data_IF_938349513779
#
_entry.id   IF_938349513779
#
_cell.length_a   1.000
_cell.length_b   1.000
_cell.length_c   1.000
_cell.angle_alpha   90.00
_cell.angle_beta   90.00
_cell.angle_gamma   90.00
#
_symmetry.space_group_name_H-M   'P 1'
#
loop_
_entity.id
_entity.type
_entity.pdbx_description
1 polymer ?
#
# COMPACT_ATOMS: atom_id res chain seq x y z
N UNK A 1 -4.58 3.99 2.20
CA UNK A 1 -3.53 4.14 2.99
C UNK A 1 -2.46 2.83 2.74
N UNK A 2 -2.99 1.97 2.23
CA UNK A 2 -1.43 0.66 2.62
C UNK A 2 -0.66 1.02 1.00
N UNK A 3 -1.09 1.61 -0.11
CA UNK A 3 0.00 1.97 -0.94
C UNK A 3 1.18 2.34 -0.70
N UNK A 4 1.06 2.92 0.27
CA UNK A 4 2.64 4.04 0.61
C UNK A 4 3.75 3.04 1.12
N UNK A 5 3.08 1.79 1.47
CA UNK A 5 3.86 0.97 1.87
C UNK A 5 4.34 -0.15 1.70
N UNK A 6 4.00 -0.28 -0.36
CA UNK A 6 4.13 -1.74 -0.55
C UNK A 6 4.40 -0.91 -2.63
N UNK A 7 5.81 -1.35 -2.45
CA UNK A 7 6.36 -0.78 -4.29
C UNK A 7 5.36 -1.05 -5.16
N UNK A 8 5.30 -0.09 -6.39
CA UNK A 8 4.36 -0.05 -7.21
C UNK A 8 4.34 -1.29 -8.39
N UNK A 9 5.56 -1.81 -8.15
CA UNK A 9 6.03 -2.86 -8.95
C UNK A 9 5.65 -4.33 -8.80
N UNK A 10 5.57 -4.30 -7.30
CA UNK A 10 5.11 -5.40 -6.42
C UNK A 10 3.51 -5.36 -6.65
N UNK A 11 2.97 -4.45 -6.49
CA UNK A 11 1.21 -4.35 -6.84
C UNK A 11 1.05 -4.67 -8.39
N UNK A 12 2.04 -4.34 -9.41
CA UNK A 12 2.14 -4.72 -11.03
C UNK A 12 1.74 -6.12 -10.91
N UNK A 13 2.65 -6.94 -10.26
CA UNK A 13 3.17 -8.04 -10.11
C UNK A 13 2.10 -9.06 -9.48
N UNK A 14 1.23 -8.45 -8.68
CA UNK A 14 0.10 -9.30 -8.16
C UNK A 14 -1.13 -9.24 -8.77
N UNK A 15 -1.20 -7.83 -9.26
CA UNK A 15 -2.72 -7.86 -10.52
C UNK A 15 -2.04 -8.43 -11.23
N UNK A 16 -0.66 -9.22 -12.21
CA UNK A 16 -0.79 -9.91 -13.04
C UNK A 16 -0.85 -11.13 -12.88
N UNK A 17 -0.97 -11.70 -12.09
CA UNK A 17 -1.31 -13.11 -11.43
C UNK A 17 -2.75 -13.74 -11.92
N UNK A 18 -3.81 -12.64 -11.84
CA UNK A 18 -4.96 -13.61 -12.83
C UNK A 18 -4.92 -13.47 -14.41
N UNK A 19 -3.95 -12.17 -14.73
CA UNK A 19 -4.02 -12.76 -16.21
C UNK A 19 -3.13 -13.40 -17.12
N UNK A 20 -2.05 -14.08 -16.17
CA UNK A 20 -0.90 -14.78 -16.57
C UNK A 20 -1.48 -16.12 -16.26
N UNK A 21 -1.73 -16.71 -15.19
CA UNK A 21 -1.90 -17.90 -14.79
C UNK A 21 -4.29 -17.53 -14.42
N UNK A 22 -4.46 -17.70 -14.95
CA UNK A 22 -6.03 -17.16 -15.29
C UNK A 22 -7.09 -18.18 -14.49
N UNK A 23 -6.47 -20.00 -14.61
CA UNK A 23 -7.03 -20.87 -14.11
C UNK A 23 -7.67 -20.98 -12.63
N UNK A 24 -9.04 -21.33 -12.46
CA UNK A 24 -9.81 -22.07 -12.99
C UNK A 24 -10.67 -21.36 -14.33
N UNK A 25 -10.66 -19.93 -14.06
CA UNK A 25 -11.09 -19.25 -14.45
C UNK A 25 -10.67 -18.73 -16.13
N UNK A 26 -11.23 -18.34 -17.01
CA UNK A 26 -10.66 -17.55 -18.57
C UNK A 26 -10.21 -16.00 -18.17
N UNK A 27 -9.10 -15.77 -19.11
CA UNK A 27 -8.63 -14.41 -19.12
C UNK A 27 -9.72 -13.49 -18.92
N UNK A 28 -9.15 -11.98 -18.14
CA UNK A 28 -10.51 -11.25 -17.48
C UNK A 28 -10.43 -10.28 -18.37
N UNK A 29 -11.61 -10.14 -19.25
CA UNK A 29 -12.20 -9.75 -20.00
C UNK A 29 -12.54 -8.00 -19.59
N UNK A 30 -12.81 -7.68 -18.49
CA UNK A 30 -13.51 -6.54 -18.08
C UNK A 30 -12.39 -6.06 -16.77
N UNK A 31 -12.94 -4.42 -16.14
CA UNK A 31 -11.83 -4.24 -15.45
C UNK A 31 -12.52 -5.11 -14.05
N UNK A 32 -14.03 -5.00 -14.03
CA UNK A 32 -14.41 -5.38 -12.19
C UNK A 32 -14.02 -6.66 -12.34
N UNK A 33 -14.19 -7.79 -13.74
CA UNK A 33 -13.72 -8.72 -13.63
C UNK A 33 -12.16 -8.79 -13.32
N UNK A 34 -11.51 -8.16 -13.57
CA UNK A 34 -10.12 -7.99 -12.93
C UNK A 34 -9.93 -7.89 -11.90
N UNK A 35 -10.46 -7.11 -10.97
CA UNK A 35 -10.16 -5.96 -9.88
C UNK A 35 -10.73 -7.43 -8.80
N UNK A 36 -12.02 -8.04 -9.01
CA UNK A 36 -12.46 -9.22 -8.40
C UNK A 36 -11.66 -10.35 -8.38
N UNK A 37 -10.93 -11.15 -9.02
CA UNK A 37 -10.00 -11.58 -8.87
C UNK A 37 -9.18 -11.47 -8.47
N UNK A 38 -8.38 -10.30 -8.61
CA UNK A 38 -6.97 -9.79 -8.02
C UNK A 38 -7.30 -9.74 -6.48
N UNK A 39 -8.71 -9.18 -5.86
CA UNK A 39 -9.17 -9.58 -4.43
C UNK A 39 -9.36 -10.81 -4.39
N UNK A 40 -9.63 -11.94 -4.72
CA UNK A 40 -9.83 -13.47 -4.92
C UNK A 40 -8.76 -13.87 -4.33
N UNK A 41 -7.45 -13.89 -5.12
CA UNK A 41 -6.60 -14.01 -5.14
C UNK A 41 -5.68 -13.60 -4.28
N UNK A 42 -5.86 -12.36 -3.87
CA UNK A 42 -5.12 -11.75 -2.28
C UNK A 42 -5.60 -12.51 -1.26
N UNK A 43 -6.97 -12.82 -0.91
CA UNK A 43 -7.63 -13.89 0.29
C UNK A 43 -7.31 -14.50 0.57
N UNK A 44 -7.04 -15.72 -0.70
CA UNK A 44 -6.54 -17.13 -0.62
C UNK A 44 -5.34 -16.97 -0.97
N UNK A 45 -4.49 -16.27 -1.00
CA UNK A 45 -2.95 -16.38 -0.92
C UNK A 45 -2.19 -16.29 0.39
N UNK A 46 -1.89 -17.92 0.71
CA UNK A 46 -0.79 -17.76 1.52
C UNK A 46 0.76 -18.01 1.15
N UNK A 47 0.91 -16.66 1.54
CA UNK A 47 2.29 -16.08 1.34
C UNK A 47 3.34 -16.66 1.84
N UNK A 48 2.97 -17.12 3.45
CA UNK A 48 3.98 -18.00 4.06
C UNK A 48 4.71 -19.42 3.58
N UNK A 49 3.35 -20.02 2.74
CA UNK A 49 3.80 -21.38 2.01
C UNK A 49 4.01 -21.25 0.96
N UNK A 50 2.86 -20.71 0.06
CA UNK A 50 3.37 -20.60 -1.42
C UNK A 50 4.03 -19.51 -1.88
N UNK A 51 5.14 -19.32 -2.73
CA UNK A 51 5.65 -18.03 -3.86
C UNK A 51 5.04 -17.88 -4.48
N UNK A 52 4.64 -16.52 -4.68
CA UNK A 52 4.13 -16.34 -6.45
C UNK A 52 5.12 -16.49 -7.87
N UNK A 53 5.32 -17.14 -8.04
CA UNK A 53 5.90 -17.41 -9.89
C UNK A 53 5.10 -17.08 -11.12
N UNK A 54 5.92 -16.07 -11.44
CA UNK A 54 4.78 -15.09 -12.89
C UNK A 54 5.72 -15.75 -14.22
N UNK A 55 5.53 -16.41 -15.14
CA UNK A 55 6.00 -15.68 -16.34
C UNK A 55 5.44 -14.95 -17.09
N UNK A 56 6.19 -14.03 -17.09
CA UNK A 56 5.83 -12.78 -17.69
C UNK A 56 6.26 -12.94 -19.41
N UNK A 57 6.61 -13.81 -19.52
CA UNK A 57 6.55 -14.51 -20.92
C UNK A 57 5.41 -14.58 -21.91
N UNK A 58 4.99 -12.84 -22.30
CA UNK A 58 3.83 -12.84 -22.60
C UNK A 58 3.57 -13.05 -24.20
N UNK A 59 2.72 -14.43 -24.60
CA UNK A 59 1.91 -14.12 -26.10
C UNK A 59 0.75 -13.81 -26.06
N UNK A 60 0.85 -12.00 -25.73
CA UNK A 60 -0.40 -11.05 -25.57
C UNK A 60 -0.50 -10.28 -27.06
N UNK A 61 -1.41 -11.29 -27.90
CA UNK A 61 -1.37 -10.98 -28.98
C UNK A 61 -0.63 -11.51 -29.80
N UNK A 62 -0.53 -12.42 -31.16
CA UNK A 62 -0.17 -12.97 -32.18
C UNK A 62 -0.37 -11.96 -32.98
N UNK A 63 -0.95 -10.58 -33.29
CA UNK A 63 -1.25 -9.44 -34.06
C UNK A 63 -0.49 -8.59 -33.98
N UNK A 64 0.89 -8.40 -33.20
CA UNK A 64 1.22 -6.91 -32.70
C UNK A 64 2.64 -7.68 -32.31
N UNK A 65 3.16 -8.94 -32.18
CA UNK A 65 4.89 -9.00 -32.20
C UNK A 65 4.52 -9.31 -33.59
N UNK A 66 6.06 -8.55 -34.41
CA UNK A 66 7.03 -8.96 -35.28
C UNK A 66 6.99 -10.93 -35.17
N UNK A 67 6.25 -11.18 -36.04
CA UNK A 67 6.31 -12.98 -36.16
C UNK A 67 8.11 -13.06 -36.22
N UNK A 68 8.23 -13.42 -34.49
CA UNK A 68 9.34 -14.52 -34.39
C UNK A 68 9.04 -15.72 -34.84
N UNK A 69 9.78 -15.97 -36.00
CA UNK A 69 9.71 -16.86 -37.37
C UNK A 69 10.40 -18.40 -36.64
N UNK A 70 11.04 -18.43 -35.52
CA UNK A 70 11.70 -19.38 -34.92
C UNK A 70 10.70 -19.88 -33.62
N UNK A 71 10.32 -21.26 -33.72
CA UNK A 71 9.69 -22.01 -32.32
C UNK A 71 10.89 -22.08 -31.22
N UNK A 72 11.66 -22.25 -31.39
CA UNK A 72 13.34 -21.83 -30.25
C UNK A 72 12.93 -20.38 -29.41
N UNK A 73 13.07 -19.43 -30.18
CA UNK A 73 12.96 -18.53 -29.22
C UNK A 73 11.10 -18.17 -28.41
N UNK A 74 10.67 -18.67 -28.76
CA UNK A 74 9.50 -18.73 -27.96
C UNK A 74 9.53 -19.82 -26.81
N UNK A 75 9.97 -21.01 -26.85
CA UNK A 75 10.14 -21.63 -25.82
C UNK A 75 11.42 -21.04 -25.05
N UNK A 76 12.26 -20.27 -25.39
CA UNK A 76 13.26 -19.57 -24.92
C UNK A 76 12.69 -18.70 -23.62
N UNK A 77 11.81 -18.00 -24.07
CA UNK A 77 11.14 -17.14 -23.17
C UNK A 77 10.50 -17.49 -22.20
N UNK A 78 9.64 -19.14 -22.28
CA UNK A 78 9.33 -19.63 -21.10
C UNK A 78 9.70 -19.50 -20.23
N UNK A 79 9.32 -19.80 -19.19
CA UNK A 79 10.61 -20.04 -17.54
C UNK A 79 10.76 -21.67 -17.89
N UNK A 80 11.80 -21.90 -18.05
CA UNK A 80 12.08 -23.29 -17.34
C UNK A 80 12.33 -23.92 -16.42
N UNK A 81 12.01 -25.59 -16.35
CA UNK A 81 12.09 -26.04 -15.10
C UNK A 81 12.73 -25.66 -14.35
N UNK A 82 14.20 -25.95 -14.43
CA UNK A 82 15.22 -25.15 -13.67
C UNK A 82 15.07 -24.21 -13.31
N UNK A 83 14.85 -22.98 -13.53
CA UNK A 83 14.89 -21.71 -13.37
C UNK A 83 13.78 -21.69 -12.29
N UNK A 84 12.36 -22.29 -12.62
CA UNK A 84 10.92 -22.59 -11.59
C UNK A 84 11.59 -23.29 -10.63
N UNK A 85 12.76 -24.55 -10.43
CA UNK A 85 13.50 -25.15 -9.31
C UNK A 85 13.84 -24.75 -8.47
N UNK A 86 14.99 -23.57 -9.65
CA UNK A 86 15.60 -22.73 -8.62
C UNK A 86 14.94 -21.64 -7.60
N UNK A 87 13.76 -21.11 -8.45
CA UNK A 87 12.89 -19.97 -7.74
C UNK A 87 12.46 -20.81 -6.25
N UNK A 88 11.99 -21.93 -5.99
CA UNK A 88 11.47 -22.58 -4.99
C UNK A 88 12.57 -23.05 -3.72
N UNK A 89 13.75 -23.28 -4.28
CA UNK A 89 15.04 -23.29 -3.56
C UNK A 89 15.25 -22.42 -3.06
N UNK A 90 15.19 -20.86 -3.61
CA UNK A 90 15.34 -19.50 -2.98
C UNK A 90 14.41 -19.27 -2.03
N UNK A 91 13.06 -19.55 -2.22
CA UNK A 91 12.25 -19.40 -1.65
C UNK A 91 11.68 -20.10 0.12
N UNK A 92 12.44 -21.22 0.04
CA UNK A 92 12.71 -22.19 0.72
C UNK A 92 13.66 -21.87 1.32
N UNK A 93 14.69 -21.60 1.09
CA UNK A 93 15.91 -21.23 2.35
C UNK A 93 15.48 -19.65 2.66
N UNK A 94 14.94 -18.64 2.06
CA UNK A 94 14.19 -18.04 2.27
C UNK A 94 13.03 -17.53 3.45
N UNK A 95 12.46 -19.07 3.55
CA UNK A 95 11.28 -19.29 4.95
C UNK A 95 12.35 -20.46 5.67
N UNK A 96 13.63 -20.55 5.79
CA UNK A 96 14.13 -21.39 6.71
C UNK A 96 15.30 -20.39 7.50
N UNK A 97 15.59 -18.95 7.10
CA UNK A 97 15.79 -17.95 7.69
C UNK A 97 14.89 -16.88 8.90
N UNK A 98 13.44 -16.33 7.57
CA UNK A 98 12.54 -15.93 8.14
C UNK A 98 10.91 -16.92 7.41
N UNK A 99 10.90 -17.89 9.04
CA UNK A 99 9.76 -18.80 8.93
C UNK A 99 8.28 -18.23 8.56
N UNK A 100 8.16 -17.10 9.21
CA UNK A 100 6.87 -15.99 9.90
C UNK A 100 6.94 -14.98 8.75
N UNK A 101 8.12 -14.69 7.65
CA UNK A 101 7.79 -13.67 6.90
C UNK A 101 7.86 -12.33 7.25
N UNK A 102 8.42 -12.16 8.51
CA UNK A 102 8.83 -10.80 9.19
C UNK A 102 9.66 -9.90 8.31
N UNK A 103 10.23 -10.29 7.59
CA UNK A 103 11.02 -9.38 7.07
C UNK A 103 10.92 -9.11 5.13
N UNK A 104 10.28 -10.25 4.38
CA UNK A 104 9.68 -10.09 3.31
C UNK A 104 8.70 -11.15 3.54
N UNK A 105 7.70 -10.70 3.52
CA UNK A 105 6.59 -11.59 3.82
C UNK A 105 5.91 -12.08 1.85
N UNK A 106 6.08 -11.00 1.09
CA UNK A 106 5.77 -11.56 -0.19
C UNK A 106 7.11 -12.33 -0.90
N UNK A 107 6.83 -13.48 -2.04
CA UNK A 107 7.87 -13.61 -2.36
C UNK A 107 7.13 -13.77 -4.44
N UNK A 108 7.63 -13.16 -4.49
CA UNK A 108 7.25 -12.97 -6.33
C UNK A 108 8.68 -13.01 -7.34
N UNK A 109 8.73 -14.40 -7.52
CA UNK A 109 9.69 -14.67 -8.50
C UNK A 109 9.22 -14.69 -10.25
N UNK A 110 10.00 -13.83 -10.93
CA UNK A 110 10.18 -13.77 -12.01
C UNK A 110 11.65 -14.11 -12.82
N UNK A 111 11.32 -14.56 -13.92
CA UNK A 111 12.79 -14.65 -15.06
C UNK A 111 13.75 -13.69 -14.52
N UNK A 112 13.28 -12.40 -14.57
CA UNK A 112 14.33 -11.42 -14.01
C UNK A 112 14.81 -11.40 -12.85
N UNK A 113 13.68 -11.97 -11.71
CA UNK A 113 14.21 -11.98 -10.32
C UNK A 113 14.15 -13.33 -9.93
N UNK A 114 15.49 -14.30 -10.04
CA UNK A 114 14.87 -15.26 -9.40
C UNK A 114 14.97 -15.42 -7.50
N UNK A 115 15.26 -14.38 -6.87
CA UNK A 115 15.36 -14.06 -5.59
C UNK A 115 14.19 -14.46 -5.23
N UNK A 116 13.13 -13.21 -5.95
CA UNK A 116 11.98 -12.79 -5.53
C UNK A 116 11.63 -12.17 -4.40
N UNK A 117 12.88 -11.66 -4.11
CA UNK A 117 13.03 -10.74 -2.86
C UNK A 117 12.86 -9.04 -3.32
N UNK A 118 13.46 -9.00 -5.02
CA UNK A 118 14.00 -7.69 -5.05
C UNK A 118 13.01 -6.43 -4.74
N UNK A 119 11.56 -6.83 -5.38
CA UNK A 119 10.68 -5.59 -5.29
C UNK A 119 9.77 -5.58 -4.13
N UNK A 120 10.13 -6.82 -3.01
CA UNK A 120 9.05 -7.07 -2.00
C UNK A 120 10.19 -6.26 -1.30
N UNK A 121 11.30 -6.26 -1.31
CA UNK A 121 11.83 -5.71 0.52
C UNK A 121 11.51 -4.62 1.01
N UNK A 122 11.01 -3.86 2.35
CA UNK A 122 10.42 -3.42 3.11
C UNK A 122 9.21 -3.82 3.36
N UNK A 123 8.36 -4.49 2.90
CA UNK A 123 7.31 -4.86 3.51
C UNK A 123 6.94 -5.18 4.25
N UNK A 124 6.56 -4.58 5.22
CA UNK A 124 5.96 -5.00 7.16
C UNK A 124 5.03 -6.12 6.53
N UNK A 125 5.33 -6.85 7.51
CA UNK A 125 4.25 -8.01 7.85
C UNK A 125 2.97 -7.15 8.16
N UNK A 126 2.98 -6.65 9.02
CA UNK A 126 1.55 -6.12 9.42
C UNK A 126 0.94 -5.55 8.17
N UNK A 127 1.08 -4.45 7.35
CA UNK A 127 1.00 -4.28 5.60
C UNK A 127 0.38 -5.59 4.75
N UNK A 128 0.95 -6.19 5.03
CA UNK A 128 0.68 -7.21 3.85
C UNK A 128 -0.19 -8.36 4.60
N UNK A 129 -0.46 -8.31 5.70
CA UNK A 129 -1.43 -9.33 6.44
C UNK A 129 -2.93 -8.83 6.99
N UNK A 130 -2.72 -6.90 6.78
CA UNK A 130 -3.84 -6.26 6.55
C UNK A 130 -4.58 -6.20 5.47
N UNK A 131 -3.20 -6.00 4.40
CA UNK A 131 -3.82 -6.56 2.61
C UNK A 131 -4.71 -7.72 2.69
N UNK A 132 -4.03 -8.59 2.96
CA UNK A 132 -4.96 -9.92 3.06
C UNK A 132 -6.42 -9.90 4.58
N UNK A 133 -6.32 -9.76 5.22
CA UNK A 133 -7.30 -9.27 5.45
C UNK A 133 -8.23 -8.87 5.11
N UNK A 134 -8.11 -7.60 4.97
CA UNK A 134 -9.17 -6.70 4.11
C UNK A 134 -9.72 -7.25 2.51
N UNK A 135 -8.59 -7.94 2.23
CA UNK A 135 -9.01 -8.73 0.91
C UNK A 135 -10.29 -9.77 1.29
N UNK A 136 -10.17 -9.97 2.54
CA UNK A 136 -10.92 -11.40 3.07
C UNK A 136 -12.14 -10.96 3.32
N UNK A 137 -12.52 -9.69 4.24
CA UNK A 137 -13.49 -8.75 4.40
C UNK A 137 -14.24 -8.21 2.97
N UNK A 138 -13.27 -7.79 2.02
CA UNK A 138 -13.98 -7.57 0.60
C UNK A 138 -15.03 -8.75 0.24
N UNK A 139 -14.44 -9.69 -0.08
CA UNK A 139 -15.23 -10.98 -0.57
C UNK A 139 -16.03 -11.27 0.12
N UNK A 140 -16.20 -11.17 1.63
CA UNK A 140 -16.72 -11.77 2.69
C UNK A 140 -18.33 -11.08 2.37
N UNK A 141 -17.91 -9.76 2.37
CA UNK A 141 -19.28 -8.67 2.16
C UNK A 141 -20.17 -8.99 0.69
N UNK A 142 -18.99 -9.35 -0.09
CA UNK A 142 -19.64 -9.18 -1.56
C UNK A 142 -20.03 -10.73 -1.65
N UNK A 143 -19.98 -12.05 -1.07
CA UNK A 143 -20.49 -12.94 -1.34
C UNK A 143 -21.99 -13.13 -0.45
N UNK A 144 -22.18 -12.38 0.77
CA UNK A 144 -23.16 -12.28 1.50
C UNK A 144 -24.79 -11.98 1.11
N UNK A 145 -24.44 -10.92 -0.30
CA UNK A 145 -25.35 -10.27 -0.62
C UNK A 145 -25.34 -10.75 -2.62
N UNK A 146 -24.95 -12.34 -2.62
CA UNK A 146 -25.26 -13.63 -3.67
C UNK A 146 -26.76 -13.36 -4.11
N UNK A 147 -27.63 -13.32 -3.42
CA UNK A 147 -29.32 -13.06 -3.89
C UNK A 147 -29.66 -12.13 -5.05
N UNK A 148 -28.48 -10.91 -5.14
CA UNK A 148 -28.64 -10.11 -6.39
C UNK A 148 -27.09 -10.27 -7.47
N UNK A 149 -27.39 -10.35 -8.61
CA UNK A 149 -26.71 -10.49 -9.59
C UNK A 149 -25.81 -9.04 -10.05
N UNK A 150 -26.37 -7.60 -9.26
CA UNK A 150 -26.02 -6.76 -9.57
C UNK A 150 -25.19 -6.05 -7.86
N UNK A 151 -24.26 -5.83 -8.07
CA UNK A 151 -23.75 -4.93 -6.81
C UNK A 151 -23.45 -3.57 -7.13
N UNK A 152 -24.31 -3.50 -5.60
CA UNK A 152 -25.02 -2.00 -5.72
C UNK A 152 -24.08 -1.05 -5.22
N UNK A 153 -23.72 -0.12 -5.55
CA UNK A 153 -23.13 1.20 -5.80
C UNK A 153 -23.13 1.56 -4.21
N UNK A 154 -23.69 1.38 -3.19
CA UNK A 154 -23.61 1.56 -1.65
C UNK A 154 -22.48 0.41 -1.10
N UNK A 155 -22.12 -0.67 -1.64
CA UNK A 155 -21.49 -1.34 -1.44
C UNK A 155 -19.98 -1.27 -1.82
N UNK A 156 -20.55 -0.98 -3.20
CA UNK A 156 -18.80 0.03 -4.21
C UNK A 156 -17.92 0.89 -3.08
N UNK A 157 -19.18 1.78 -2.97
CA UNK A 157 -18.69 2.75 -1.42
C UNK A 157 -17.88 2.37 -0.33
N UNK A 158 -18.80 1.29 0.05
CA UNK A 158 -18.44 0.45 1.39
C UNK A 158 -16.51 -0.04 0.93
N UNK A 159 -16.92 -0.89 0.34
CA UNK A 159 -15.54 -1.11 -0.03
C UNK A 159 -14.14 -0.23 -0.29
N UNK A 160 -14.36 0.86 -0.96
CA UNK A 160 -13.58 1.80 -1.28
C UNK A 160 -13.51 2.98 -0.16
N UNK A 161 -14.03 2.75 1.02
CA UNK A 161 -13.90 3.61 2.11
C UNK A 161 -13.43 2.77 3.08
N UNK A 162 -12.05 3.84 3.50
CA UNK A 162 -11.17 3.05 4.26
C UNK A 162 -11.96 2.88 5.88
N UNK A 163 -11.69 1.80 6.39
CA UNK A 163 -12.03 1.60 8.03
C UNK A 163 -11.12 2.03 9.08
N UNK A 164 -11.26 3.88 9.31
CA UNK A 164 -10.34 3.93 10.53
C UNK A 164 -10.08 3.66 12.03
N UNK A 165 -10.89 2.57 12.42
CA UNK A 165 -11.61 2.04 13.71
C UNK A 165 -10.23 1.22 14.42
N UNK A 166 -9.23 1.05 13.17
CA UNK A 166 -8.02 -0.38 13.21
C UNK A 166 -7.10 0.25 13.58
N UNK A 167 -6.67 1.62 13.45
CA UNK A 167 -5.62 2.22 13.76
C UNK A 167 -5.65 3.20 15.01
N UNK A 168 -4.31 3.44 15.64
CA UNK A 168 -4.20 4.25 17.01
C UNK A 168 -4.09 5.47 17.06
N UNK A 169 -3.54 5.89 15.60
CA UNK A 169 -3.74 7.50 15.80
C UNK A 169 -4.32 7.58 14.54
N UNK A 170 -4.88 8.90 14.39
CA UNK A 170 -5.75 9.12 13.31
C UNK A 170 -5.61 10.93 12.74
N UNK A 171 -4.57 11.44 11.84
CA UNK A 171 -4.91 12.66 11.92
C UNK A 171 -5.83 13.13 11.04
N UNK A 172 -6.53 14.10 10.69
CA UNK A 172 -7.21 14.69 9.85
C UNK A 172 -7.18 15.66 9.42
N UNK A 173 -6.96 15.83 7.83
CA UNK A 173 -6.21 17.27 7.21
C UNK A 173 -7.47 18.23 7.01
N UNK A 174 -7.14 19.40 6.97
CA UNK A 174 -8.14 20.60 6.69
C UNK A 174 -8.13 20.61 5.17
N UNK A 175 -8.99 20.41 4.52
CA UNK A 175 -9.35 20.64 3.08
C UNK A 175 -8.74 21.98 2.33
N UNK A 176 -9.43 23.03 3.92
CA UNK A 176 -9.55 24.53 2.89
C UNK A 176 -7.72 25.23 2.86
N UNK A 177 -7.08 24.92 3.74
CA UNK A 177 -5.89 24.91 3.76
C UNK A 177 -4.55 24.73 2.92
N UNK A 178 -5.01 23.57 2.23
CA UNK A 178 -4.39 22.98 1.62
C UNK A 178 -4.93 22.51 -0.05
N UNK A 179 -4.30 23.78 -0.80
CA UNK A 179 -4.93 24.47 -2.02
C UNK A 179 -5.11 23.13 -3.02
N UNK A 180 -6.37 22.23 -3.08
CA UNK A 180 -6.44 21.16 -3.25
C UNK A 180 -6.53 21.56 -5.35
N UNK A 181 -6.75 22.92 -5.58
CA UNK A 181 -7.22 23.26 -7.21
C UNK A 181 -5.67 23.11 -7.82
N UNK A 182 -4.86 23.79 -7.22
CA UNK A 182 -3.59 24.15 -7.76
C UNK A 182 -3.07 22.39 -8.37
N UNK A 183 -2.65 21.79 -7.15
CA UNK A 183 -2.36 20.13 -7.53
C UNK A 183 -2.80 19.33 -8.74
N UNK A 184 -5.04 19.67 -7.94
CA UNK A 184 -5.27 19.07 -8.90
C UNK A 184 -4.99 19.40 -11.00
N UNK A 185 -4.86 20.74 -11.02
CA UNK A 185 -4.89 21.27 -12.05
C UNK A 185 -3.55 20.93 -13.02
N UNK A 186 -2.47 20.23 -12.19
CA UNK A 186 -1.24 20.33 -12.46
C UNK A 186 -1.02 18.91 -12.57
N UNK A 187 -2.03 17.71 -12.28
CA UNK A 187 -2.18 17.01 -12.49
C UNK A 187 -2.53 16.15 -13.70
N UNK A 188 -3.74 17.30 -14.49
CA UNK A 188 -4.64 17.09 -15.57
C UNK A 188 -5.57 16.48 -15.13
N UNK A 189 -6.05 16.40 -14.31
CA UNK A 189 -7.93 15.44 -13.78
C UNK A 189 -8.54 17.11 -13.60
N UNK A 190 -9.41 16.85 -14.15
CA UNK A 190 -10.17 17.50 -14.08
C UNK A 190 -11.75 17.51 -12.93
N UNK A 191 -11.94 18.68 -12.33
CA UNK A 191 -12.78 18.67 -11.12
C UNK A 191 -14.45 18.28 -11.82
N UNK A 192 -14.40 17.13 -10.82
CA UNK A 192 -16.14 16.23 -11.37
C UNK A 192 -17.08 17.36 -11.18
N UNK A 193 -17.56 18.03 -10.37
CA UNK A 193 -18.24 19.35 -10.05
C UNK A 193 -18.43 20.46 -10.55
N UNK A 194 -17.65 20.68 -11.98
CA UNK A 194 -17.68 22.32 -12.39
C UNK A 194 -18.58 22.24 -13.95
N UNK A 195 -19.63 23.11 -13.94
CA UNK A 195 -20.63 23.14 -14.46
C UNK A 195 -19.94 23.58 -15.73
N UNK A 196 -18.72 24.36 -15.99
CA UNK A 196 -18.78 25.49 -17.21
C UNK A 196 -16.79 24.91 -17.19
N UNK A 197 -16.53 24.51 -18.16
CA UNK A 197 -14.90 24.30 -18.57
C UNK A 197 -14.06 25.65 -18.45
N UNK A 198 -14.39 26.87 -18.82
CA UNK A 198 -14.50 28.01 -18.80
C UNK A 198 -13.57 28.25 -17.46
N UNK A 199 -14.25 27.88 -16.10
CA UNK A 199 -13.96 28.23 -14.62
C UNK A 199 -12.96 27.46 -14.08
N UNK A 200 -12.17 26.11 -15.22
CA UNK A 200 -10.96 26.38 -15.05
C UNK A 200 -9.48 26.82 -15.01
N UNK A 201 -8.75 26.79 -14.76
CA UNK A 201 -8.20 28.41 -15.16
C UNK A 201 -6.80 27.39 -15.49
N UNK A 202 -6.75 27.36 -17.23
CA UNK A 202 -5.65 27.15 -17.98
C UNK A 202 -4.19 27.76 -17.25
N UNK A 203 -3.35 26.53 -17.55
CA UNK A 203 -2.02 26.17 -17.20
C UNK A 203 -1.10 27.44 -18.35
N UNK A 204 -1.01 28.97 -17.86
CA UNK A 204 -0.25 29.44 -18.83
C UNK A 204 1.45 29.30 -18.60
N UNK A 205 1.60 29.27 -17.35
CA UNK A 205 3.25 29.27 -16.96
C UNK A 205 3.46 27.51 -16.44
N UNK A 206 4.84 27.68 -16.35
CA UNK A 206 5.18 26.46 -15.81
C UNK A 206 5.94 27.06 -14.38
N UNK A 207 5.21 26.69 -13.46
CA UNK A 207 5.26 27.19 -11.82
C UNK A 207 6.36 26.24 -11.23
N UNK A 208 6.85 26.88 -10.33
CA UNK A 208 8.43 26.16 -9.87
C UNK A 208 7.59 24.83 -9.39
N UNK A 209 8.41 23.79 -8.68
CA UNK A 209 8.05 22.64 -8.68
C UNK A 209 8.02 22.74 -6.58
N UNK A 210 8.90 23.55 -6.12
CA UNK A 210 9.02 23.81 -5.24
C UNK A 210 7.61 24.09 -4.10
N UNK A 211 6.92 25.34 -5.26
CA UNK A 211 5.75 25.74 -4.55
C UNK A 211 4.62 25.22 -5.20
N UNK A 212 4.42 24.30 -5.49
CA UNK A 212 4.00 23.36 -6.08
C UNK A 212 3.70 21.69 -5.21
N UNK A 213 4.86 21.39 -4.37
CA UNK A 213 5.14 19.96 -3.85
C UNK A 213 3.96 20.19 -2.96
N UNK A 214 3.30 18.97 -2.72
CA UNK A 214 2.14 18.32 -2.30
C UNK A 214 3.06 18.80 -0.16
N UNK A 215 2.44 19.50 0.56
CA UNK A 215 2.91 19.63 1.66
C UNK A 215 2.34 18.58 2.78
N UNK A 216 1.10 17.89 2.17
CA UNK A 216 0.33 15.94 3.31
C UNK A 216 2.25 15.77 2.97
N UNK A 217 2.66 15.37 1.58
CA UNK A 217 3.48 14.07 1.51
C UNK A 217 5.10 14.67 2.43
N UNK A 218 5.51 16.02 2.04
CA UNK A 218 6.68 16.37 3.24
C UNK A 218 6.27 15.65 4.41
N UNK A 219 5.32 16.42 5.14
CA UNK A 219 4.40 16.37 6.53
C UNK A 219 4.86 14.53 7.18
N UNK A 220 4.21 14.08 5.89
CA UNK A 220 4.25 12.42 6.01
C UNK A 220 5.81 12.23 6.12
N UNK A 221 6.27 12.39 5.18
CA UNK A 221 8.20 12.11 4.93
C UNK A 221 9.33 12.26 6.22
N UNK A 222 8.89 13.59 7.26
CA UNK A 222 9.08 13.71 8.40
C UNK A 222 8.66 12.86 9.32
N UNK A 223 7.19 12.92 9.93
CA UNK A 223 6.78 12.01 10.45
C UNK A 223 7.40 10.56 10.23
N UNK A 224 7.61 10.05 9.07
CA UNK A 224 8.52 8.76 8.87
C UNK A 224 10.23 8.94 9.43
N UNK A 225 10.48 9.68 9.09
CA UNK A 225 11.85 10.21 9.23
C UNK A 225 12.25 10.00 10.77
N UNK A 226 11.08 10.35 11.52
CA UNK A 226 11.63 10.87 12.98
C UNK A 226 10.95 10.22 13.80
N UNK A 227 9.48 9.49 13.43
CA UNK A 227 9.01 8.29 14.14
C UNK A 227 9.00 6.89 13.65
N UNK A 228 9.29 6.74 12.64
CA UNK A 228 9.03 5.49 11.82
C UNK A 228 9.83 4.24 12.65
N UNK A 229 10.62 4.11 13.62
CA UNK A 229 10.74 3.21 14.67
C UNK A 229 10.04 2.90 14.95
N UNK A 230 8.93 3.27 16.18
CA UNK A 230 8.20 3.51 16.65
C UNK A 230 6.35 3.30 16.40
N UNK A 231 6.26 4.11 15.26
CA UNK A 231 4.95 4.21 14.63
C UNK A 231 5.13 4.08 13.27
N UNK A 232 4.45 2.97 12.85
CA UNK A 232 3.96 2.70 11.10
C UNK A 232 2.86 3.75 10.74
N UNK A 233 3.19 5.09 9.93
CA UNK A 233 2.56 6.00 9.43
C UNK A 233 1.91 5.44 8.24
N UNK A 234 0.54 5.98 7.94
CA UNK A 234 0.13 5.40 6.49
C UNK A 234 -0.84 6.70 6.29
N UNK A 235 -0.55 7.32 4.52
CA UNK A 235 -0.96 7.76 3.97
C UNK A 235 -1.93 7.37 2.74
N UNK A 236 -2.64 8.33 2.13
CA UNK A 236 -3.07 7.98 1.16
C UNK A 236 -2.62 8.75 -0.08
N UNK A 237 -1.52 8.36 -0.87
CA UNK A 237 -0.58 8.96 -1.86
C UNK A 237 -1.45 10.12 -2.74
N UNK A 238 -2.83 9.92 -2.94
CA UNK A 238 -3.54 10.46 -4.16
C UNK A 238 -4.69 11.24 -3.42
N UNK A 239 -5.00 11.21 -2.44
CA UNK A 239 -6.24 12.20 -1.77
C UNK A 239 -5.97 13.53 -2.16
N UNK A 240 -5.24 14.06 -2.34
CA UNK A 240 -5.05 15.35 -3.17
C UNK A 240 -5.63 15.85 -3.92
N UNK A 241 -5.60 15.11 -4.93
CA UNK A 241 -5.86 14.98 -6.18
C UNK A 241 -8.10 15.19 -6.30
N UNK A 242 -8.79 14.44 -5.37
CA UNK A 242 -9.52 14.29 -5.16
C UNK A 242 -10.61 15.00 -4.08
N UNK A 243 -12.21 15.27 -5.08
CA UNK A 243 -12.42 16.39 -4.21
C UNK A 243 -13.32 15.78 -3.10
N UNK A 244 -13.86 15.09 -3.57
CA UNK A 244 -14.46 13.58 -2.30
C UNK A 244 -13.73 13.20 -1.02
N UNK A 245 -12.80 13.13 -1.14
CA UNK A 245 -11.88 12.41 0.18
C UNK A 245 -11.35 13.25 0.84
N UNK A 246 -11.87 12.96 2.54
CA UNK A 246 -10.94 13.88 3.36
C UNK A 246 -9.06 13.24 3.37
N UNK A 247 -8.32 14.71 3.76
CA UNK A 247 -6.62 13.67 3.20
C UNK A 247 -6.95 12.96 5.31
N UNK A 248 -6.17 11.80 4.94
CA UNK A 248 -6.04 11.43 6.67
C UNK A 248 -4.28 10.81 6.37
N UNK A 249 -3.89 11.11 7.64
CA UNK A 249 -2.94 10.54 7.80
C UNK A 249 -2.81 8.92 9.27
N UNK A 250 -2.69 7.94 9.07
CA UNK A 250 -2.68 6.94 10.14
C UNK A 250 -1.75 6.29 10.63
N UNK A 251 -1.38 6.73 12.51
CA UNK A 251 -0.55 5.73 12.76
C UNK A 251 -0.71 4.41 13.09
N UNK A 252 0.07 3.55 13.56
CA UNK A 252 -0.23 2.02 13.86
C UNK A 252 1.07 2.21 15.12
N UNK A 253 1.06 2.28 16.51
CA UNK A 253 1.99 1.98 17.52
C UNK A 253 2.72 0.62 17.10
N UNK A 254 3.85 0.52 17.21
CA UNK A 254 4.71 -0.57 16.99
C UNK A 254 4.77 -1.69 18.49
N UNK A 255 4.11 -2.74 18.70
CA UNK A 255 3.88 -3.42 20.32
C UNK A 255 5.30 -3.54 20.78
N UNK A 256 6.26 -3.52 20.31
CA UNK A 256 8.04 -4.57 21.02
C UNK A 256 8.53 -2.81 21.46
N UNK A 257 8.41 -1.65 20.78
CA UNK A 257 8.22 -0.50 20.76
C UNK A 257 8.10 0.46 22.15
N UNK A 258 7.39 0.03 22.49
CA UNK A 258 6.34 1.19 23.66
C UNK A 258 7.01 1.07 24.86
N UNK A 259 7.75 -0.12 25.38
CA UNK A 259 8.38 0.18 26.86
C UNK A 259 9.98 -0.65 26.63
N UNK A 260 10.97 0.36 27.02
CA UNK A 260 12.27 -0.27 26.58
C UNK A 260 13.28 0.22 27.66
N UNK A 261 14.58 -0.55 28.06
CA UNK A 261 15.45 0.24 28.55
C UNK A 261 15.86 1.50 28.28
N UNK A 262 16.44 2.38 29.18
CA UNK A 262 16.72 3.29 28.62
C UNK A 262 18.05 3.77 27.99
N UNK A 263 18.28 4.32 26.26
CA UNK A 263 19.79 4.52 26.44
C UNK A 263 19.67 5.58 25.44
N UNK A 264 21.21 6.47 25.03
CA UNK A 264 21.08 7.83 24.82
C UNK A 264 21.06 7.57 23.50
N UNK A 265 21.06 6.46 22.56
CA UNK A 265 20.40 6.98 21.39
C UNK A 265 19.23 6.44 21.15
N UNK A 266 18.01 6.88 21.89
CA UNK A 266 16.75 6.85 21.38
C UNK A 266 16.06 8.27 20.66
N UNK A 267 15.48 8.47 19.97
CA UNK A 267 15.54 9.83 19.41
C UNK A 267 13.96 10.55 19.16
N UNK A 268 13.53 9.32 20.52
CA UNK A 268 11.93 10.17 20.42
C UNK A 268 11.56 10.71 22.01
N UNK A 269 10.35 11.35 22.00
CA UNK A 269 10.04 11.50 23.34
C UNK A 269 9.34 10.03 24.12
N UNK A 270 9.88 10.12 25.31
CA UNK A 270 9.75 8.98 26.27
C UNK A 270 9.21 9.56 27.86
N UNK A 271 8.49 8.75 28.48
CA UNK A 271 8.27 8.66 30.10
C UNK A 271 9.12 7.99 30.15
N UNK A 272 9.48 8.21 31.77
CA UNK A 272 9.71 7.46 32.72
C UNK A 272 8.67 6.45 33.28
N UNK A 273 8.67 5.04 33.11
CA UNK A 273 7.41 4.30 33.59
C UNK A 273 8.38 3.22 35.04
N UNK A 274 7.31 4.12 36.16
CA UNK A 274 7.71 2.67 37.49
C UNK A 274 7.18 1.68 37.28
N UNK A 275 7.71 0.39 36.48
CA UNK A 275 7.29 -0.77 36.41
C UNK A 275 7.56 -1.07 37.75
N UNK A 276 6.71 -2.14 38.70
CA UNK A 276 7.74 -2.06 40.08
C UNK A 276 8.86 -3.67 39.51
N UNK A 277 9.76 -3.05 40.07
CA UNK A 277 11.57 -3.51 40.01
C UNK A 277 12.22 -3.48 38.76
N UNK A 278 11.56 -2.46 37.90
CA UNK A 278 13.17 -2.29 37.00
C UNK A 278 13.06 -0.88 37.37
N UNK A 279 14.40 -0.09 37.75
CA UNK A 279 14.61 1.38 38.22
C UNK A 279 14.79 1.99 36.84
N UNK A 280 14.92 1.58 35.46
CA UNK A 280 15.61 2.07 34.05
C UNK A 280 14.23 1.97 33.37
N UNK A 281 13.25 1.72 32.88
CA UNK A 281 12.48 1.70 31.97
C UNK A 281 11.83 2.78 31.52
N UNK A 282 11.82 3.41 30.12
CA UNK A 282 11.01 4.21 29.76
C UNK A 282 9.74 3.55 28.50
N UNK A 283 8.82 4.49 28.67
CA UNK A 283 7.79 4.04 27.92
C UNK A 283 7.86 5.06 26.65
N UNK A 284 7.28 4.83 25.34
CA UNK A 284 6.70 6.02 24.89
C UNK A 284 5.37 7.22 25.07
N UNK A 285 6.11 8.09 24.85
CA UNK A 285 5.06 9.27 25.01
C UNK A 285 4.28 9.82 24.02
N UNK A 286 3.06 9.12 23.86
CA UNK A 286 2.31 9.08 23.12
C UNK A 286 1.75 10.72 22.79
N UNK A 287 1.60 11.30 23.98
CA UNK A 287 0.83 12.66 24.25
C UNK A 287 2.27 13.62 23.61
N UNK A 288 3.26 13.58 23.98
CA UNK A 288 4.20 14.50 23.52
C UNK A 288 4.25 14.24 22.11
N UNK A 289 4.44 13.02 21.37
CA UNK A 289 4.82 12.52 20.13
C UNK A 289 3.35 14.04 19.00
N UNK A 290 1.91 13.71 19.83
CA UNK A 290 1.01 14.20 19.07
C UNK A 290 0.88 15.98 19.14
N UNK A 291 1.50 16.08 20.13
CA UNK A 291 2.07 17.86 20.50
C UNK A 291 3.23 17.94 19.69
N UNK A 292 4.18 17.01 19.64
CA UNK A 292 5.39 17.71 18.05
C UNK A 292 4.26 17.25 16.54
N UNK A 293 3.38 16.38 16.38
CA UNK A 293 2.75 16.19 15.32
C UNK A 293 1.87 17.76 14.85
N UNK A 294 0.99 18.28 16.36
CA UNK A 294 0.33 19.32 16.18
C UNK A 294 1.24 20.52 15.88
N UNK A 295 2.40 20.38 16.34
CA UNK A 295 3.19 21.72 15.96
C UNK A 295 3.92 21.91 14.62
N UNK A 296 4.16 20.67 14.44
CA UNK A 296 4.80 20.76 13.07
C UNK A 296 3.89 20.73 11.86
N UNK A 297 2.59 20.35 12.16
CA UNK A 297 1.81 20.25 10.51
C UNK A 297 0.91 21.97 10.78
N UNK A 298 1.26 22.56 11.69
CA UNK A 298 0.68 23.65 12.48
C UNK A 298 -1.08 23.39 11.53
N UNK A 299 -1.42 24.82 11.06
CA UNK A 299 -2.85 24.96 10.62
C UNK A 299 -3.28 24.19 9.20
N UNK A 300 -2.66 22.56 9.15
CA UNK A 300 -3.21 21.59 8.21
C UNK A 300 -3.74 20.82 8.72
N UNK A 301 -3.96 21.01 10.34
CA UNK A 301 -4.54 19.96 10.69
C UNK A 301 -6.09 20.04 11.03
N UNK A 302 -6.92 19.35 10.58
CA UNK A 302 -8.03 20.11 11.31
C UNK A 302 -8.95 18.69 13.01
N UNK A 303 -8.59 17.52 12.87
CA UNK A 303 -8.34 17.18 14.35
C UNK A 303 -7.41 15.89 14.38
N UNK A 304 -6.92 15.42 15.37
CA UNK A 304 -6.53 14.13 15.63
C UNK A 304 -7.06 13.19 16.83
N UNK A 305 -7.81 12.10 16.17
CA UNK A 305 -8.28 10.87 16.98
C UNK A 305 -7.34 9.97 17.63
N UNK A 306 -7.22 9.83 18.90
CA UNK A 306 -6.59 8.77 19.30
C UNK A 306 -7.51 7.85 19.72
N UNK A 307 -7.17 6.35 19.62
CA UNK A 307 -7.26 4.99 20.39
C UNK A 307 -7.35 4.99 22.20
N UNK A 308 -8.06 5.36 22.56
CA UNK A 308 -7.87 4.73 24.21
C UNK A 308 -8.26 3.25 24.25
#
# INVERSE_FOLDING_TARGET
MILSHIPEEAIELIVLQPFIDPAPYGVPGSVMAGFLRVLRFLANWNWKEDPLILDLSREFNSKYREEKDSYVDKISDKIDLHTYQSMNKSFAKLREHDPQGVKVPYFIGTKEDISGKTWTQGISLVIASRLTSLSRVALDVLTRDDKNYEIKDSLLKLIFTPALKDYDIVIKLSSTTLNHKKLRRLTGIMPTNVKFKNLVDSITEFEDTNQVADPVLAFYNDLVSRFGEVIVWSISKFDGVSDASERVITGLIVPGNTCRKFRVGIGYPMKPTKEDGKKEVVALDIDDVLKICATLAGDMIKSIDVKK
#
